data_IF_551571620958
#
_entry.id   IF_551571620958
#
_cell.length_a   1.000
_cell.length_b   1.000
_cell.length_c   1.000
_cell.angle_alpha   90.00
_cell.angle_beta   90.00
_cell.angle_gamma   90.00
#
_symmetry.space_group_name_H-M   'P 1'
#
loop_
_entity.id
_entity.type
_entity.pdbx_description
1 polymer ?
#
# COMPACT_ATOMS: atom_id res chain seq x y z
N UNK A 1 -39.58 -12.21 -70.95
CA UNK A 1 -39.03 -13.01 -70.28
C UNK A 1 -38.73 -12.36 -68.70
N UNK A 2 -38.38 -13.61 -67.91
CA UNK A 2 -38.77 -13.01 -66.56
C UNK A 2 -37.38 -12.37 -66.48
N UNK A 3 -37.39 -11.72 -64.66
CA UNK A 3 -35.77 -12.08 -63.95
C UNK A 3 -36.70 -11.39 -62.43
N UNK A 4 -37.05 -12.47 -61.63
CA UNK A 4 -37.05 -12.38 -60.29
C UNK A 4 -36.42 -11.92 -59.43
N UNK A 5 -36.58 -9.89 -59.06
CA UNK A 5 -35.65 -9.44 -57.91
C UNK A 5 -35.47 -10.32 -56.68
N UNK A 6 -34.64 -11.07 -56.68
CA UNK A 6 -34.40 -11.35 -54.80
C UNK A 6 -34.49 -10.38 -54.30
N UNK A 7 -35.35 -10.39 -53.18
CA UNK A 7 -34.85 -9.73 -52.06
C UNK A 7 -35.22 -10.51 -51.00
N UNK A 8 -33.39 -10.54 -50.52
CA UNK A 8 -32.45 -11.51 -49.29
C UNK A 8 -33.35 -10.49 -48.22
N UNK A 9 -33.82 -11.35 -47.37
CA UNK A 9 -33.99 -10.57 -45.68
C UNK A 9 -32.76 -10.38 -45.03
N UNK A 10 -32.84 -8.74 -44.80
CA UNK A 10 -32.36 -8.04 -44.11
C UNK A 10 -31.59 -8.78 -42.49
N UNK A 11 -30.64 -9.14 -42.36
CA UNK A 11 -30.01 -9.83 -41.45
C UNK A 11 -29.91 -8.98 -39.79
N UNK A 12 -31.55 -9.01 -39.33
CA UNK A 12 -31.22 -7.63 -38.07
C UNK A 12 -31.08 -8.71 -37.08
N UNK A 13 -30.57 -9.76 -36.47
CA UNK A 13 -30.62 -10.47 -35.11
C UNK A 13 -29.20 -10.50 -34.47
N UNK A 14 -27.90 -10.40 -35.24
CA UNK A 14 -26.66 -10.83 -34.73
C UNK A 14 -26.45 -9.58 -33.80
N UNK A 15 -26.88 -8.28 -34.69
CA UNK A 15 -26.69 -6.70 -34.25
C UNK A 15 -26.89 -6.83 -32.58
N UNK A 16 -28.61 -7.21 -32.30
CA UNK A 16 -29.07 -6.78 -30.95
C UNK A 16 -28.50 -7.49 -29.98
N UNK A 17 -27.89 -8.67 -30.23
CA UNK A 17 -26.89 -9.81 -29.41
C UNK A 17 -25.87 -9.07 -28.82
N UNK A 18 -25.30 -8.67 -29.69
CA UNK A 18 -23.83 -7.90 -29.84
C UNK A 18 -23.70 -6.33 -28.99
N UNK A 19 -24.91 -5.77 -29.40
CA UNK A 19 -25.46 -4.82 -28.62
C UNK A 19 -25.48 -4.93 -26.94
N UNK A 20 -26.19 -5.97 -26.57
CA UNK A 20 -26.34 -6.85 -25.36
C UNK A 20 -25.36 -6.48 -24.32
N UNK A 21 -24.51 -7.46 -25.51
CA UNK A 21 -23.29 -8.15 -24.68
C UNK A 21 -22.26 -7.06 -24.46
N UNK A 22 -22.34 -6.13 -25.34
CA UNK A 22 -21.09 -4.76 -25.14
C UNK A 22 -21.57 -3.95 -24.24
N UNK A 23 -23.21 -3.98 -23.85
CA UNK A 23 -23.49 -2.64 -22.59
C UNK A 23 -23.15 -3.64 -21.37
N UNK A 24 -23.17 -4.82 -21.37
CA UNK A 24 -23.29 -5.35 -20.22
C UNK A 24 -21.83 -5.43 -19.66
N UNK A 25 -21.02 -5.71 -20.87
CA UNK A 25 -19.39 -5.95 -20.48
C UNK A 25 -19.19 -4.04 -20.51
N UNK A 26 -19.46 -3.26 -20.56
CA UNK A 26 -19.28 -2.10 -20.57
C UNK A 26 -19.80 -2.08 -18.50
N UNK A 27 -21.06 -1.98 -18.73
CA UNK A 27 -21.79 -2.19 -16.93
C UNK A 27 -20.58 -2.80 -16.05
N UNK A 28 -20.05 -4.10 -16.35
CA UNK A 28 -19.03 -4.21 -15.46
C UNK A 28 -17.80 -4.04 -15.54
N UNK A 29 -17.08 -3.51 -16.85
CA UNK A 29 -16.01 -2.60 -16.60
C UNK A 29 -16.21 -1.44 -16.10
N UNK A 30 -17.17 -0.68 -15.78
CA UNK A 30 -17.85 1.02 -15.28
C UNK A 30 -17.55 0.40 -13.77
N UNK A 31 -18.14 -0.52 -13.50
CA UNK A 31 -18.39 -1.44 -11.75
C UNK A 31 -17.13 -1.58 -11.29
N UNK A 32 -15.84 -2.41 -12.40
CA UNK A 32 -14.45 -2.32 -12.02
C UNK A 32 -14.04 -1.26 -11.89
N UNK A 33 -14.24 -0.25 -12.59
CA UNK A 33 -13.16 0.68 -12.70
C UNK A 33 -13.75 1.70 -11.25
N UNK A 34 -14.82 1.75 -11.32
CA UNK A 34 -15.13 2.70 -9.97
C UNK A 34 -14.20 1.84 -8.85
N UNK A 35 -14.81 0.64 -8.36
CA UNK A 35 -14.54 -0.10 -7.58
C UNK A 35 -12.76 0.49 -7.24
N UNK A 36 -12.60 0.24 -8.36
CA UNK A 36 -10.99 0.52 -8.33
C UNK A 36 -10.38 1.95 -8.20
N UNK A 37 -11.13 3.01 -8.37
CA UNK A 37 -10.88 4.46 -8.41
C UNK A 37 -10.69 4.53 -6.75
N UNK A 38 -12.36 4.47 -6.15
CA UNK A 38 -12.83 4.40 -5.03
C UNK A 38 -11.43 3.59 -3.71
N UNK A 39 -10.78 2.25 -4.46
CA UNK A 39 -9.46 1.39 -3.64
C UNK A 39 -8.28 2.64 -3.95
N UNK A 40 -8.21 3.23 -4.43
CA UNK A 40 -7.21 3.72 -5.08
C UNK A 40 -7.16 5.32 -3.91
N UNK A 41 -8.08 6.15 -3.95
CA UNK A 41 -8.51 7.28 -3.19
C UNK A 41 -8.33 6.71 -1.28
N UNK A 42 -8.71 5.63 -1.45
CA UNK A 42 -8.93 5.04 0.05
C UNK A 42 -7.52 4.55 -0.01
N UNK A 43 -6.72 4.26 -0.76
CA UNK A 43 -5.12 3.22 -1.05
C UNK A 43 -4.39 5.09 -0.79
N UNK A 44 -4.83 6.01 -1.12
CA UNK A 44 -3.75 7.27 -1.10
C UNK A 44 -4.46 7.76 0.77
N UNK A 45 -5.60 8.33 0.91
CA UNK A 45 -6.07 8.81 2.14
C UNK A 45 -5.09 7.74 3.47
N UNK A 46 -5.18 6.82 3.71
CA UNK A 46 -4.21 6.06 4.54
C UNK A 46 -3.10 6.19 4.49
N UNK A 47 -2.09 6.47 3.26
CA UNK A 47 -0.84 6.47 3.72
C UNK A 47 -0.52 7.92 3.54
N UNK A 48 -1.25 8.94 3.54
CA UNK A 48 -1.07 10.27 3.96
C UNK A 48 -1.42 10.60 5.26
N UNK A 49 -2.18 9.75 6.04
CA UNK A 49 -2.92 10.01 7.50
C UNK A 49 -1.75 9.13 8.15
N UNK A 50 -1.24 7.80 7.26
CA UNK A 50 0.29 7.20 7.61
C UNK A 50 1.51 8.43 7.67
N UNK A 51 1.89 8.90 6.45
CA UNK A 51 2.81 10.01 6.60
C UNK A 51 2.65 11.31 7.37
N UNK A 52 1.41 11.61 7.75
CA UNK A 52 1.18 12.64 8.98
C UNK A 52 1.41 12.29 9.87
N UNK A 53 1.11 11.46 10.80
CA UNK A 53 1.47 10.74 12.12
C UNK A 53 2.78 10.33 12.45
N UNK A 54 3.32 9.57 10.99
CA UNK A 54 4.74 9.58 11.19
C UNK A 54 5.82 10.99 11.61
N UNK A 55 5.88 11.83 10.29
CA UNK A 55 5.88 13.17 10.24
C UNK A 55 6.01 13.95 11.56
N UNK A 56 4.56 13.82 12.12
CA UNK A 56 4.49 14.85 13.39
C UNK A 56 5.47 13.96 14.59
N UNK A 57 5.24 12.61 14.89
CA UNK A 57 6.78 11.84 15.67
C UNK A 57 7.85 12.04 15.57
N UNK A 58 8.11 11.91 14.45
CA UNK A 58 9.56 11.97 13.94
C UNK A 58 10.28 13.48 14.51
N UNK A 59 9.42 14.74 14.22
CA UNK A 59 9.83 15.68 14.65
C UNK A 59 9.37 16.12 16.25
N UNK A 60 8.77 15.37 16.67
CA UNK A 60 8.69 15.72 18.30
C UNK A 60 9.79 15.72 19.06
N UNK A 61 9.66 16.50 20.18
CA UNK A 61 10.72 16.21 21.12
C UNK A 61 10.71 14.76 21.45
N UNK A 62 12.46 13.94 22.02
CA UNK A 62 12.69 12.74 21.95
C UNK A 62 12.56 12.67 23.83
N UNK A 63 11.62 11.68 23.89
CA UNK A 63 11.18 11.41 24.93
C UNK A 63 11.79 10.10 25.69
N UNK A 64 11.98 9.38 26.85
CA UNK A 64 12.35 8.75 27.68
C UNK A 64 11.83 7.21 26.60
N UNK A 65 12.62 6.47 26.61
CA UNK A 65 12.25 5.22 25.77
C UNK A 65 11.93 4.43 27.28
N UNK A 66 10.46 3.56 27.24
CA UNK A 66 9.49 3.46 27.39
C UNK A 66 10.18 2.03 28.60
N UNK A 67 10.41 2.09 29.15
CA UNK A 67 10.96 0.97 30.38
C UNK A 67 10.59 -0.40 29.94
N UNK A 68 11.06 -1.07 30.73
CA UNK A 68 11.06 -3.15 30.53
C UNK A 68 9.46 -2.98 31.20
N UNK A 69 8.97 -2.27 32.44
CA UNK A 69 7.65 -2.42 33.04
C UNK A 69 6.64 -2.09 32.19
N UNK A 70 6.90 -0.48 31.37
CA UNK A 70 5.93 -0.46 30.30
C UNK A 70 5.79 -0.89 29.07
N UNK A 71 6.46 -1.97 28.48
CA UNK A 71 6.72 -2.55 27.45
C UNK A 71 5.19 -3.38 27.24
N UNK A 72 4.81 -4.28 28.53
CA UNK A 72 3.10 -4.54 27.94
C UNK A 72 2.22 -3.61 27.39
N UNK A 73 2.57 -2.30 27.46
CA UNK A 73 1.26 -1.07 27.31
C UNK A 73 1.95 -0.77 25.49
N UNK A 74 3.06 -0.79 25.08
CA UNK A 74 3.67 -0.74 23.89
C UNK A 74 2.44 -0.93 22.96
N UNK A 75 2.29 -0.01 22.26
CA UNK A 75 1.05 -0.57 21.30
C UNK A 75 1.90 0.13 19.54
N UNK A 76 1.09 -0.32 18.66
CA UNK A 76 1.30 0.92 17.46
C UNK A 76 0.79 2.48 17.08
N UNK A 77 -0.49 2.00 17.82
CA UNK A 77 -0.94 3.45 18.07
C UNK A 77 -0.94 4.91 18.58
N UNK A 78 0.04 4.30 20.01
CA UNK A 78 0.66 5.53 20.59
C UNK A 78 2.50 5.57 20.90
N UNK A 79 2.77 4.39 19.93
CA UNK A 79 4.37 4.17 20.13
C UNK A 79 4.94 4.09 18.84
N UNK A 80 4.17 3.56 18.12
CA UNK A 80 4.86 3.61 16.59
C UNK A 80 5.63 5.14 16.09
N UNK A 81 6.51 4.82 15.92
CA UNK A 81 7.76 6.03 15.69
C UNK A 81 7.85 6.96 16.43
N UNK A 82 7.68 6.88 17.79
CA UNK A 82 8.14 7.11 18.68
C UNK A 82 9.76 7.55 18.87
N UNK A 83 9.84 8.94 18.65
CA UNK A 83 11.41 9.84 18.74
C UNK A 83 12.05 9.77 20.51
N UNK A 84 13.14 8.80 20.22
CA UNK A 84 13.21 8.51 21.99
C UNK A 84 15.27 8.79 22.17
N UNK A 85 14.71 9.12 23.45
CA UNK A 85 16.69 8.93 24.25
C UNK A 85 16.74 8.38 24.93
N UNK A 86 18.26 7.79 24.91
CA UNK A 86 18.46 6.65 25.17
C UNK A 86 19.95 6.98 25.64
N UNK A 87 20.43 6.37 26.65
CA UNK A 87 21.75 6.16 27.04
C UNK A 87 22.30 4.96 27.21
N UNK A 88 23.62 4.62 27.03
CA UNK A 88 24.13 2.82 27.12
C UNK A 88 25.62 3.35 26.99
N UNK A 89 25.92 1.67 26.43
CA UNK A 89 27.33 1.37 25.63
C UNK A 89 26.23 0.18 25.04
N UNK A 90 27.28 0.23 23.75
CA UNK A 90 27.07 -0.71 22.42
C UNK A 90 27.86 -1.83 22.25
N UNK A 91 27.11 -2.89 22.56
CA UNK A 91 27.37 -4.00 22.59
C UNK A 91 28.03 -4.70 21.08
N UNK A 92 29.57 -4.29 20.79
CA UNK A 92 30.18 -4.47 19.71
C UNK A 92 30.28 -6.02 19.17
N UNK A 93 30.75 -6.62 20.58
CA UNK A 93 30.72 -8.36 20.32
C UNK A 93 29.12 -8.84 19.90
N UNK A 94 28.35 -8.36 19.67
CA UNK A 94 27.32 -8.95 19.06
C UNK A 94 26.20 -8.11 17.76
N UNK A 95 27.51 -7.54 17.35
CA UNK A 95 27.10 -7.14 16.14
C UNK A 95 25.99 -8.02 15.19
N UNK A 96 25.06 -8.10 14.51
CA UNK A 96 24.35 -8.58 13.29
C UNK A 96 24.52 -7.83 12.28
N UNK A 97 24.96 -8.37 11.35
CA UNK A 97 24.02 -8.01 9.91
C UNK A 97 23.39 -8.08 9.32
N UNK A 98 22.46 -7.57 9.04
CA UNK A 98 20.95 -7.32 8.05
C UNK A 98 21.38 -7.17 6.51
N UNK A 99 21.20 -8.23 5.30
CA UNK A 99 21.62 -7.91 4.59
C UNK A 99 20.45 -6.88 3.76
N UNK A 100 20.86 -5.77 3.00
CA UNK A 100 19.99 -4.80 2.51
C UNK A 100 20.67 -4.44 1.22
N UNK A 101 19.31 -4.21 0.51
CA UNK A 101 19.54 -4.07 -0.97
C UNK A 101 19.54 -2.14 -0.88
N UNK A 102 20.34 -1.68 -1.34
CA UNK A 102 20.38 0.17 -1.22
C UNK A 102 20.75 0.66 -2.69
N UNK A 103 20.30 1.98 -2.61
CA UNK A 103 20.23 2.43 -4.33
C UNK A 103 21.76 2.48 -4.87
N UNK A 104 22.90 1.96 -3.93
CA UNK A 104 24.21 2.01 -4.25
C UNK A 104 24.44 0.07 -4.43
N UNK A 105 23.80 -0.59 -4.64
CA UNK A 105 23.89 -1.57 -4.51
C UNK A 105 23.24 -2.54 -3.34
N UNK A 106 23.74 -4.05 -3.65
CA UNK A 106 24.10 -5.10 -2.14
C UNK A 106 25.13 -4.71 -0.85
N UNK A 107 24.35 -4.53 0.24
CA UNK A 107 24.92 -4.44 1.24
C UNK A 107 24.87 -4.79 2.40
N UNK A 108 24.95 -4.39 3.36
CA UNK A 108 24.63 -5.15 4.96
C UNK A 108 24.33 -3.34 5.75
N UNK A 109 22.75 -3.79 6.58
CA UNK A 109 22.99 -2.85 7.51
C UNK A 109 23.40 -3.41 8.80
N UNK A 110 24.44 -2.59 9.71
CA UNK A 110 25.19 -3.21 10.75
C UNK A 110 24.26 -2.72 11.82
N UNK A 111 23.95 -3.80 12.54
CA UNK A 111 22.94 -3.68 13.88
C UNK A 111 23.45 -3.93 15.30
N UNK A 112 23.99 -2.73 15.74
CA UNK A 112 24.66 -3.13 16.96
C UNK A 112 23.73 -2.86 18.28
N UNK A 113 23.43 -3.64 19.31
CA UNK A 113 22.68 -3.61 20.40
C UNK A 113 23.34 -2.95 21.25
N UNK A 114 22.36 -2.03 22.00
CA UNK A 114 22.78 -1.17 23.30
C UNK A 114 22.72 -1.67 24.41
N UNK A 115 23.51 -1.48 25.71
CA UNK A 115 23.14 -1.62 26.95
C UNK A 115 22.51 -0.81 28.06
N UNK A 116 21.72 -0.54 28.55
CA UNK A 116 21.25 0.32 29.43
C UNK A 116 22.74 0.77 30.10
N UNK A 117 22.32 2.01 30.96
CA UNK A 117 23.15 1.76 32.48
C UNK A 117 22.97 0.78 32.97
#
# INVERSE_FOLDING_TARGET
MPSPKNEQPVQKSSSRFFIGLFSVLGAVFFVLFMGLGIWQVERLQWKLDLIERVDARVHAEPVAAPGRDDWANVNQKDDEYLRVKLTGTYLNDKEILVHALTERGAGYWVLTPMRSP
#
